data_IF_541245302528
#
_entry.id   IF_541245302528
#
_cell.length_a   1.000
_cell.length_b   1.000
_cell.length_c   1.000
_cell.angle_alpha   90.00
_cell.angle_beta   90.00
_cell.angle_gamma   90.00
#
_symmetry.space_group_name_H-M   'P 1'
#
loop_
_entity.id
_entity.type
_entity.pdbx_description
1 polymer ?
#
# COMPACT_ATOMS: atom_id res chain seq x y z
N UNK A 1 1.34 12.62 -3.87
CA UNK A 1 1.46 13.55 -2.29
C UNK A 1 -0.08 13.87 -1.53
N UNK A 2 -1.16 13.47 -2.00
CA UNK A 2 -2.30 13.95 -1.29
C UNK A 2 -2.69 12.87 -0.19
N UNK A 3 -1.64 11.39 -0.45
CA UNK A 3 -1.73 10.14 0.31
C UNK A 3 -1.36 10.89 1.57
N UNK A 4 -0.01 10.94 1.21
CA UNK A 4 0.87 11.17 2.46
C UNK A 4 0.55 12.35 3.13
N UNK A 5 -0.10 13.53 2.49
CA UNK A 5 -0.34 14.88 2.68
C UNK A 5 -1.76 14.63 3.90
N UNK A 6 -2.45 13.82 3.57
CA UNK A 6 -3.85 13.17 4.56
C UNK A 6 -4.20 12.09 5.46
N UNK A 7 -2.85 11.57 4.80
CA UNK A 7 -2.87 10.27 6.23
C UNK A 7 -2.38 11.19 7.78
N UNK A 8 -2.26 10.29 8.60
CA UNK A 8 -1.48 10.59 9.96
C UNK A 8 -0.57 10.43 10.31
N UNK A 9 -0.27 9.15 9.63
CA UNK A 9 1.52 9.02 9.85
C UNK A 9 1.71 8.09 8.10
N UNK A 10 2.87 8.37 7.46
CA UNK A 10 3.30 8.23 6.43
C UNK A 10 4.47 7.02 6.55
N UNK A 11 4.65 5.45 6.38
CA UNK A 11 6.03 4.90 6.66
C UNK A 11 6.49 5.00 5.39
N UNK A 12 7.45 5.59 4.90
CA UNK A 12 8.04 5.17 3.63
C UNK A 12 9.14 4.41 3.69
N UNK A 13 9.30 3.28 2.87
CA UNK A 13 10.20 2.39 2.92
C UNK A 13 11.18 2.24 1.37
N UNK A 14 11.98 2.55 1.56
CA UNK A 14 13.19 2.98 0.45
C UNK A 14 14.41 2.20 0.13
N UNK A 15 15.12 2.03 -0.60
CA UNK A 15 16.43 1.89 -0.97
C UNK A 15 17.01 3.21 -1.69
N UNK A 16 16.39 3.75 -1.79
CA UNK A 16 16.88 5.24 -1.99
C UNK A 16 16.02 6.91 -1.63
N UNK A 17 16.19 7.07 -0.67
CA UNK A 17 15.58 8.72 -0.17
C UNK A 17 15.84 9.67 -0.70
N UNK A 18 16.96 9.67 -1.65
CA UNK A 18 17.13 11.06 -2.78
C UNK A 18 16.03 10.93 -3.94
N UNK A 19 15.38 9.81 -3.92
CA UNK A 19 14.50 10.17 -5.40
C UNK A 19 13.59 11.22 -5.36
N UNK A 20 12.91 11.56 -6.23
CA UNK A 20 12.13 12.76 -6.73
C UNK A 20 10.89 12.53 -6.11
N UNK A 21 10.18 11.35 -6.13
CA UNK A 21 9.38 10.81 -5.47
C UNK A 21 9.07 10.84 -4.05
N UNK A 22 10.43 10.47 -3.26
CA UNK A 22 10.79 10.38 -1.96
C UNK A 22 10.87 11.62 -1.26
N UNK A 23 11.34 12.89 -2.34
CA UNK A 23 11.46 14.13 -1.37
C UNK A 23 9.72 14.69 -1.61
N UNK A 24 8.94 14.33 -2.97
CA UNK A 24 8.11 14.86 -2.51
C UNK A 24 7.11 14.48 -1.67
N UNK A 25 7.13 13.26 -1.38
CA UNK A 25 6.25 11.92 -0.22
C UNK A 25 6.65 12.70 1.11
N UNK A 26 8.04 12.83 1.42
CA UNK A 26 8.48 13.60 2.52
C UNK A 26 8.21 15.18 2.74
N UNK A 27 7.98 15.74 1.62
CA UNK A 27 7.54 17.39 1.76
C UNK A 27 5.94 17.38 2.29
N UNK A 28 5.15 16.08 1.66
CA UNK A 28 3.84 16.07 1.39
C UNK A 28 3.43 15.78 2.93
N UNK A 29 4.59 15.06 3.60
CA UNK A 29 4.53 14.45 4.85
C UNK A 29 4.23 15.21 6.17
N UNK A 30 5.75 15.54 5.66
CA UNK A 30 6.14 16.37 7.24
C UNK A 30 6.42 15.93 8.36
N UNK A 31 6.41 16.31 9.47
CA UNK A 31 6.04 15.77 10.61
C UNK A 31 6.00 14.24 11.04
N UNK A 32 4.86 13.90 10.19
CA UNK A 32 4.42 12.55 9.76
C UNK A 32 5.00 11.69 9.13
N UNK A 33 6.21 11.93 8.73
CA UNK A 33 6.96 10.98 7.71
C UNK A 33 8.07 10.40 8.52
N UNK A 34 7.71 8.97 8.86
CA UNK A 34 8.61 7.84 9.30
C UNK A 34 9.14 7.01 8.00
N UNK A 35 10.54 6.67 7.90
CA UNK A 35 11.35 6.11 6.84
C UNK A 35 11.78 5.18 7.46
N UNK A 36 11.87 3.99 6.49
CA UNK A 36 12.78 2.92 6.66
C UNK A 36 13.55 2.55 5.89
N UNK A 37 14.92 2.29 5.99
CA UNK A 37 15.54 1.87 4.84
C UNK A 37 15.66 0.55 4.63
N UNK A 38 14.65 0.24 3.60
CA UNK A 38 15.28 -1.26 2.58
C UNK A 38 16.61 -1.83 2.55
N UNK A 39 17.08 -2.90 2.69
CA UNK A 39 18.04 -3.38 1.90
C UNK A 39 18.13 -4.63 1.41
N UNK A 40 19.30 -5.07 0.52
CA UNK A 40 18.63 -6.31 -0.34
C UNK A 40 18.94 -7.86 0.47
N UNK A 41 18.93 -7.23 2.03
CA UNK A 41 18.76 -8.67 3.06
C UNK A 41 17.17 -8.94 3.27
N UNK A 42 16.19 -8.16 2.58
CA UNK A 42 14.99 -8.19 2.96
C UNK A 42 14.02 -9.45 2.61
N UNK A 43 14.84 -10.33 1.49
CA UNK A 43 14.30 -11.84 1.31
C UNK A 43 14.76 -12.27 2.66
N UNK A 44 15.48 -12.11 3.09
CA UNK A 44 16.18 -13.04 4.35
C UNK A 44 15.25 -12.70 5.94
N UNK A 45 14.91 -11.59 5.91
CA UNK A 45 14.05 -10.89 6.76
C UNK A 45 12.52 -11.77 6.81
N UNK A 46 12.58 -11.64 5.62
CA UNK A 46 10.54 -12.47 5.27
C UNK A 46 10.45 -13.96 5.80
N UNK A 47 11.54 -14.66 5.19
CA UNK A 47 11.94 -16.02 6.02
C UNK A 47 12.18 -16.30 7.19
N UNK A 48 10.87 -15.58 8.23
CA UNK A 48 10.34 -16.52 9.03
C UNK A 48 11.29 -17.21 10.57
N UNK A 49 12.60 -15.79 10.37
CA UNK A 49 13.45 -15.91 11.30
C UNK A 49 13.15 -14.91 12.61
N UNK A 50 13.91 -15.10 13.55
CA UNK A 50 13.51 -14.00 14.72
C UNK A 50 14.51 -12.62 14.42
N UNK A 51 14.58 -12.87 13.14
CA UNK A 51 14.87 -10.94 12.40
C UNK A 51 14.30 -10.25 12.35
N UNK A 52 13.23 -10.81 10.88
CA UNK A 52 12.14 -10.51 10.52
C UNK A 52 11.56 -9.96 11.19
N UNK A 53 10.83 -10.50 12.58
CA UNK A 53 9.74 -10.41 13.27
C UNK A 53 10.56 -9.10 14.50
N UNK A 54 11.74 -8.94 14.99
CA UNK A 54 12.30 -7.68 15.31
C UNK A 54 12.31 -7.12 14.81
N UNK A 55 12.61 -6.85 13.07
CA UNK A 55 12.55 -5.65 12.76
C UNK A 55 11.07 -5.00 12.36
N UNK A 56 10.38 -6.04 12.12
CA UNK A 56 8.86 -5.69 11.77
C UNK A 56 8.14 -5.04 13.03
N UNK A 57 8.53 -5.85 14.32
CA UNK A 57 8.05 -4.68 15.79
C UNK A 57 9.00 -3.67 16.14
N UNK A 58 10.01 -3.63 15.75
CA UNK A 58 10.62 -2.55 15.77
C UNK A 58 9.88 -1.24 14.77
N UNK A 59 9.97 -1.46 13.92
CA UNK A 59 8.54 -0.36 12.72
C UNK A 59 7.18 -0.13 13.58
N UNK A 60 7.01 -1.81 14.63
CA UNK A 60 5.27 -1.39 15.16
C UNK A 60 5.64 0.01 16.22
N UNK A 61 6.81 -0.04 16.92
CA UNK A 61 7.27 0.75 18.38
C UNK A 61 7.10 2.00 17.52
N UNK A 62 7.93 2.26 16.16
CA UNK A 62 8.18 2.97 15.52
C UNK A 62 7.17 4.32 15.50
N UNK A 63 6.00 3.53 14.64
CA UNK A 63 4.73 4.01 14.87
C UNK A 63 3.68 4.05 15.60
N UNK A 64 4.50 3.25 16.50
CA UNK A 64 3.17 3.75 18.00
C UNK A 64 3.73 4.98 18.76
N UNK A 65 4.93 5.45 19.08
CA UNK A 65 5.58 6.45 19.48
C UNK A 65 5.84 6.89 18.70
N UNK A 66 4.73 7.57 17.50
CA UNK A 66 4.90 8.87 16.39
C UNK A 66 4.51 9.50 17.11
N UNK A 67 4.66 11.06 17.34
CA UNK A 67 3.92 12.10 17.97
C UNK A 67 2.22 12.28 17.34
N UNK A 68 2.81 11.62 16.28
CA UNK A 68 1.20 12.03 15.17
C UNK A 68 0.29 11.00 15.18
N UNK A 69 0.51 9.71 16.29
CA UNK A 69 -0.38 8.28 16.40
C UNK A 69 -1.43 8.85 17.17
N UNK A 70 -2.69 8.23 17.22
CA UNK A 70 -3.52 8.76 17.89
C UNK A 70 -4.35 7.15 18.42
N UNK A 71 -4.68 6.73 19.96
CA UNK A 71 -5.00 5.57 20.38
C UNK A 71 -6.23 5.37 19.78
N UNK A 72 -7.37 5.94 19.15
CA UNK A 72 -8.54 5.32 18.52
C UNK A 72 -8.16 5.09 16.97
N UNK A 73 -7.27 5.52 16.88
CA UNK A 73 -6.08 4.95 15.36
C UNK A 73 -6.48 5.83 14.33
N UNK A 74 -5.02 5.52 13.26
CA UNK A 74 -4.60 6.15 12.75
C UNK A 74 -4.95 5.92 10.87
N UNK A 75 -5.16 6.23 10.15
CA UNK A 75 -5.06 5.97 8.87
C UNK A 75 -3.56 6.09 8.18
N UNK A 76 -3.34 4.80 7.71
CA UNK A 76 -1.26 4.65 7.27
C UNK A 76 -1.23 4.68 6.10
N UNK A 77 -0.19 6.28 5.37
CA UNK A 77 -0.09 5.70 4.14
C UNK A 77 1.22 4.99 4.02
N UNK A 78 1.51 3.85 3.14
CA UNK A 78 2.66 3.26 3.05
C UNK A 78 3.12 3.94 1.63
N UNK A 79 4.75 3.88 1.40
CA UNK A 79 4.91 5.11 0.59
C UNK A 79 6.37 4.42 0.22
N UNK A 80 6.88 4.90 -0.98
CA UNK A 80 8.30 3.99 -1.00
C UNK A 80 8.70 4.39 -2.53
N UNK A 81 9.93 3.62 -2.94
CA UNK A 81 10.69 3.57 -3.89
C UNK A 81 9.55 2.93 -5.03
N UNK A 82 9.54 3.55 -6.12
CA UNK A 82 8.67 2.56 -7.41
C UNK A 82 9.77 1.09 -7.60
N UNK A 83 8.73 0.38 -8.67
CA UNK A 83 9.66 -0.80 -9.04
C UNK A 83 10.91 -1.00 -9.60
N UNK A 84 11.48 0.31 -10.33
CA UNK A 84 12.61 0.05 -11.46
C UNK A 84 13.76 0.62 -10.26
N UNK A 85 13.41 1.01 -9.56
CA UNK A 85 14.24 1.50 -7.90
C UNK A 85 14.24 0.05 -7.02
N UNK A 86 13.46 -0.54 -6.70
CA UNK A 86 13.10 -1.61 -6.26
C UNK A 86 14.13 -3.01 -6.67
N UNK A 87 13.62 -2.92 -7.90
CA UNK A 87 14.75 -3.67 -8.60
C UNK A 87 16.19 -3.82 -8.88
N UNK A 88 16.75 -2.46 -9.48
CA UNK A 88 18.43 -2.40 -9.16
C UNK A 88 18.77 -3.04 -7.88
N UNK A 89 17.57 -2.63 -6.40
CA UNK A 89 18.51 -3.22 -5.14
C UNK A 89 17.96 -4.63 -5.05
N UNK A 90 17.87 -5.54 -5.83
CA UNK A 90 17.20 -6.80 -6.14
C UNK A 90 16.15 -7.45 -5.33
N UNK A 91 15.47 -6.11 -5.69
CA UNK A 91 13.99 -6.66 -4.41
C UNK A 91 13.21 -6.64 -5.78
N UNK A 92 11.79 -7.43 -5.52
CA UNK A 92 10.89 -7.12 -6.24
C UNK A 92 9.94 -6.81 -5.24
N UNK A 93 8.08 -6.58 -6.02
CA UNK A 93 7.08 -6.28 -5.09
C UNK A 93 6.68 -7.30 -3.70
N UNK A 94 6.76 -8.42 -4.60
CA UNK A 94 6.03 -8.96 -3.44
C UNK A 94 6.43 -9.60 -2.08
N UNK A 95 8.43 -9.68 -2.38
CA UNK A 95 9.32 -9.21 -1.31
C UNK A 95 8.94 -8.57 -0.13
N UNK A 96 8.74 -6.93 -0.26
CA UNK A 96 7.80 -5.68 -0.19
C UNK A 96 7.07 -6.36 0.81
N UNK A 97 5.52 -6.81 0.02
CA UNK A 97 4.04 -6.79 0.54
C UNK A 97 4.60 -7.75 1.75
N UNK A 98 5.17 -8.90 1.55
CA UNK A 98 5.63 -9.92 2.56
C UNK A 98 5.91 -9.27 3.74
N UNK A 99 7.02 -8.37 3.86
CA UNK A 99 7.57 -7.49 4.58
C UNK A 99 6.47 -6.79 5.62
N UNK A 100 5.82 -5.83 4.89
CA UNK A 100 4.78 -5.46 5.18
C UNK A 100 3.92 -5.76 6.02
N UNK A 101 3.12 -7.28 5.45
CA UNK A 101 2.16 -7.86 5.73
C UNK A 101 3.13 -8.17 7.39
N UNK A 102 4.27 -8.81 7.43
CA UNK A 102 5.28 -8.84 9.34
C UNK A 102 4.50 -7.67 9.62
N UNK A 103 4.99 -6.14 9.26
CA UNK A 103 5.09 -5.01 9.78
C UNK A 103 3.48 -4.85 10.40
N UNK A 104 2.65 -5.28 9.49
CA UNK A 104 0.90 -4.89 10.11
C UNK A 104 0.13 -6.13 11.15
N UNK A 105 1.15 -7.58 10.69
CA UNK A 105 0.90 -8.37 12.27
C UNK A 105 1.59 -8.08 13.36
N UNK A 106 2.97 -7.07 12.96
CA UNK A 106 3.49 -6.84 14.29
C UNK A 106 2.64 -5.52 14.79
N UNK A 107 2.19 -4.76 14.22
CA UNK A 107 1.14 -3.61 14.34
C UNK A 107 0.05 -4.32 15.24
N UNK A 108 -0.56 -4.79 14.71
CA UNK A 108 -1.78 -5.55 15.31
C UNK A 108 -1.34 -6.47 16.72
N UNK A 109 0.03 -6.84 16.65
CA UNK A 109 0.23 -7.59 18.69
C UNK A 109 1.09 -6.36 19.78
N UNK A 110 1.33 -5.19 19.29
CA UNK A 110 1.98 -4.28 19.41
C UNK A 110 1.14 -3.36 20.23
N UNK A 111 -0.54 -3.48 19.58
CA UNK A 111 -1.49 -2.41 20.23
C UNK A 111 -1.74 -1.43 19.05
N UNK A 112 -1.26 -1.64 17.96
CA UNK A 112 -1.17 -0.13 16.97
C UNK A 112 -2.20 -0.59 16.03
N UNK A 113 -3.06 0.30 16.47
CA UNK A 113 -5.02 0.39 15.67
C UNK A 113 -4.56 1.14 14.20
N UNK A 114 -4.59 0.53 13.49
CA UNK A 114 -4.58 0.98 12.06
C UNK A 114 -6.38 1.03 11.51
N UNK A 115 -6.64 2.27 11.11
CA UNK A 115 -7.93 2.35 10.60
C UNK A 115 -8.32 1.71 8.68
N UNK A 116 -6.75 2.14 8.76
CA UNK A 116 -6.74 2.25 6.98
C UNK A 116 -5.74 2.92 6.57
N UNK A 117 -5.44 1.43 5.61
CA UNK A 117 -4.05 1.83 4.75
C UNK A 117 -4.35 2.69 3.61
N UNK A 118 -3.24 3.25 3.23
CA UNK A 118 -3.79 4.11 2.15
C UNK A 118 -2.29 4.22 1.08
N UNK A 119 -2.52 4.24 -0.29
CA UNK A 119 -1.38 4.33 -1.20
C UNK A 119 -2.00 4.66 -2.13
N UNK A 120 -0.50 4.91 -3.09
CA UNK A 120 -0.74 5.43 -4.79
C UNK A 120 -1.29 4.66 -5.74
N UNK A 121 -0.79 2.83 -5.00
CA UNK A 121 -0.51 2.23 -5.52
C UNK A 121 0.21 2.17 -6.98
N UNK A 122 1.00 3.30 -7.16
CA UNK A 122 2.07 2.63 -8.43
C UNK A 122 2.91 1.08 -8.15
N UNK A 123 3.66 0.97 -8.98
CA UNK A 123 4.72 -0.64 -9.09
C UNK A 123 5.43 -0.36 -8.02
N UNK A 124 5.39 -0.83 -7.31
CA UNK A 124 6.75 -1.09 -6.30
C UNK A 124 6.05 -1.45 -4.84
N UNK A 125 6.94 0.16 -3.70
CA UNK A 125 6.09 -0.08 -2.42
C UNK A 125 4.93 0.40 -2.53
N UNK A 126 4.45 1.43 -3.09
CA UNK A 126 2.58 1.59 -3.57
C UNK A 126 1.88 0.54 -3.48
N UNK A 127 2.26 -0.23 -4.36
CA UNK A 127 1.52 -1.74 -4.79
C UNK A 127 1.67 -2.57 -3.40
N UNK A 128 2.89 -2.79 -3.39
CA UNK A 128 3.49 -3.71 -1.88
C UNK A 128 2.17 -3.59 -0.47
N UNK A 129 2.06 -2.31 -0.55
CA UNK A 129 1.30 -1.85 0.73
C UNK A 129 -0.47 -2.31 0.76
N UNK A 130 -0.77 -1.87 -0.25
CA UNK A 130 -2.02 -2.15 -0.84
C UNK A 130 -1.78 -3.93 -0.89
N UNK A 131 -1.57 -4.66 -1.79
CA UNK A 131 -1.36 -6.14 -1.75
C UNK A 131 -1.08 -6.96 0.04
N UNK A 132 -0.25 -6.10 1.13
CA UNK A 132 -0.20 -6.35 2.18
C UNK A 132 -1.60 -6.45 2.74
N UNK A 133 -1.95 -5.16 3.11
CA UNK A 133 -3.31 -4.33 3.46
C UNK A 133 -4.63 -6.14 3.56
N UNK A 134 -4.37 -5.95 1.94
CA UNK A 134 -5.66 -7.33 1.61
C UNK A 134 -5.32 -8.45 2.44
N UNK A 135 -4.05 -9.26 2.45
CA UNK A 135 -4.10 -10.43 2.86
C UNK A 135 -3.91 -10.04 4.29
N UNK A 136 -3.58 -8.64 5.38
CA UNK A 136 -4.01 -8.45 6.04
C UNK A 136 -5.97 -8.39 6.86
N UNK A 137 -6.43 -8.20 5.63
CA UNK A 137 -8.16 -7.94 6.29
C UNK A 137 -8.30 -6.93 6.32
N UNK A 138 -7.43 -5.86 6.00
CA UNK A 138 -7.14 -3.89 6.56
C UNK A 138 -7.86 -3.07 5.21
N UNK A 139 -8.86 -2.46 6.13
CA UNK A 139 -9.46 -1.38 4.50
C UNK A 139 -8.20 -0.51 4.36
N UNK A 140 -8.52 -0.06 2.84
CA UNK A 140 -7.11 0.14 2.02
C UNK A 140 -7.99 1.23 1.52
N UNK A 141 -7.30 2.20 1.12
CA UNK A 141 -7.61 3.47 -0.71
C UNK A 141 -6.36 3.28 -1.00
N UNK A 142 -6.87 3.34 -2.22
CA UNK A 142 -5.86 4.07 -3.60
C UNK A 142 -6.09 5.12 -4.30
N UNK A 143 -5.26 6.19 -3.78
CA UNK A 143 -5.61 7.12 -4.43
C UNK A 143 -4.46 7.20 -5.59
N UNK A 144 -4.91 6.72 -6.40
CA UNK A 144 -4.32 6.56 -7.74
C UNK A 144 -3.79 7.69 -8.81
N UNK A 145 -2.16 7.43 -9.22
CA UNK A 145 -1.87 8.74 -9.90
C UNK A 145 -2.41 9.20 -11.45
N UNK A 146 -2.50 10.64 -11.57
CA UNK A 146 -2.90 11.13 -12.63
C UNK A 146 -3.03 9.62 -14.41
N UNK A 147 -4.18 9.59 -14.70
CA UNK A 147 -3.98 8.90 -15.79
C UNK A 147 -4.03 6.86 -15.48
N UNK A 148 -4.05 6.87 -14.04
CA UNK A 148 -3.61 5.36 -13.55
C UNK A 148 -2.75 4.71 -14.29
N UNK A 149 -1.56 5.59 -14.10
CA UNK A 149 -0.09 5.17 -14.58
C UNK A 149 0.95 4.23 -13.25
N UNK A 150 1.20 2.78 -14.05
CA UNK A 150 1.71 2.18 -13.59
C UNK A 150 2.90 1.37 -14.24
N UNK A 151 3.78 0.40 -13.74
CA UNK A 151 4.61 -0.44 -14.24
C UNK A 151 4.82 -2.20 -14.49
N UNK A 152 4.41 -2.59 -15.61
CA UNK A 152 4.14 -4.08 -15.48
C UNK A 152 5.36 -4.86 -14.32
N UNK A 153 5.14 -5.81 -14.63
CA UNK A 153 6.62 -6.64 -13.74
C UNK A 153 7.78 -6.97 -14.75
N UNK A 154 7.78 -6.21 -16.00
CA UNK A 154 8.61 -5.92 -17.22
C UNK A 154 9.33 -4.61 -16.38
N UNK A 155 8.87 -3.80 -16.09
CA UNK A 155 9.17 -2.47 -16.10
C UNK A 155 8.55 -1.31 -17.24
N UNK A 156 7.58 -1.97 -17.90
CA UNK A 156 6.91 -0.69 -18.77
C UNK A 156 5.79 -0.55 -18.37
N UNK A 157 5.42 0.94 -19.07
CA UNK A 157 4.76 1.84 -18.64
C UNK A 157 3.15 1.18 -19.39
N UNK A 158 2.34 1.26 -18.15
CA UNK A 158 1.10 1.29 -18.48
C UNK A 158 0.18 2.30 -18.29
N UNK A 159 -0.99 2.32 -18.71
CA UNK A 159 -1.98 3.76 -18.15
C UNK A 159 -3.46 2.91 -18.58
N UNK A 160 -4.61 3.65 -17.67
CA UNK A 160 -5.76 3.19 -18.34
C UNK A 160 -6.49 2.48 -16.08
N UNK A 161 -7.94 3.33 -16.19
CA UNK A 161 -8.65 2.57 -15.11
C UNK A 161 -8.86 1.00 -15.05
N UNK A 162 -9.63 0.37 -15.71
CA UNK A 162 -10.03 -0.48 -15.98
C UNK A 162 -8.60 -1.46 -15.98
N UNK A 163 -7.42 -1.44 -16.45
CA UNK A 163 -6.41 -2.15 -16.20
C UNK A 163 -5.27 -2.24 -14.87
N UNK A 164 -5.34 -1.15 -14.39
CA UNK A 164 -5.09 -0.35 -12.88
C UNK A 164 -5.49 -1.16 -11.83
N UNK A 165 -7.48 -1.52 -11.95
CA UNK A 165 -8.17 -1.49 -11.31
C UNK A 165 -7.88 -3.51 -11.35
N UNK A 166 -7.94 -3.95 -12.22
CA UNK A 166 -8.07 -5.25 -12.40
C UNK A 166 -7.05 -6.02 -11.95
N UNK A 167 -5.23 -5.53 -12.26
CA UNK A 167 -4.25 -5.39 -11.28
C UNK A 167 -4.31 -5.90 -10.01
N UNK A 168 -4.92 -5.15 -9.27
CA UNK A 168 -4.93 -5.62 -7.81
C UNK A 168 -6.53 -6.59 -7.92
N UNK A 169 -7.27 -6.79 -8.49
CA UNK A 169 -7.84 -7.81 -8.40
C UNK A 169 -7.00 -9.29 -8.69
N UNK A 170 -6.37 -9.13 -9.69
CA UNK A 170 -5.46 -10.16 -10.22
C UNK A 170 -4.74 -10.70 -9.03
N UNK A 171 -3.56 -9.91 -8.91
CA UNK A 171 -2.74 -10.08 -7.41
C UNK A 171 -3.68 -10.74 -6.37
N UNK A 172 -4.96 -9.99 -5.94
CA UNK A 172 -5.51 -10.85 -4.89
C UNK A 172 -5.93 -11.73 -4.94
N UNK A 173 -6.12 -12.62 -6.34
CA UNK A 173 -6.72 -13.67 -6.85
C UNK A 173 -5.69 -14.59 -6.52
N UNK A 174 -4.61 -14.68 -6.96
CA UNK A 174 -2.85 -14.94 -6.73
C UNK A 174 -2.54 -15.31 -5.19
N UNK A 175 -3.62 -14.33 -4.31
CA UNK A 175 -2.76 -14.98 -3.24
C UNK A 175 -4.67 -15.42 -2.37
N UNK A 176 -5.01 -15.18 -3.17
CA UNK A 176 -6.89 -15.94 -2.23
C UNK A 176 -7.35 -17.53 -2.52
N UNK A 177 -6.51 -18.27 -2.66
CA UNK A 177 -6.11 -19.86 -1.99
C UNK A 177 -6.39 -19.57 -0.67
N UNK A 178 -6.68 -18.83 0.25
CA UNK A 178 -6.83 -18.46 1.94
C UNK A 178 -7.64 -17.94 2.76
N UNK A 179 -8.56 -17.00 1.85
CA UNK A 179 -9.86 -16.12 2.26
C UNK A 179 -11.35 -16.52 1.38
N UNK A 180 -12.06 -17.39 1.83
CA UNK A 180 -13.12 -17.72 1.46
C UNK A 180 -14.15 -16.82 1.90
N UNK A 181 -13.83 -16.46 2.76
CA UNK A 181 -14.87 -15.96 3.62
C UNK A 181 -15.15 -14.40 3.99
N UNK A 182 -14.28 -13.18 3.67
CA UNK A 182 -14.65 -12.28 3.78
C UNK A 182 -14.10 -11.20 2.84
N UNK A 183 -15.40 -10.51 1.83
CA UNK A 183 -15.40 -9.35 1.03
C UNK A 183 -14.34 -7.95 1.50
N UNK A 184 -13.44 -7.72 0.83
CA UNK A 184 -12.98 -6.66 1.42
C UNK A 184 -12.96 -5.37 0.72
N UNK A 185 -13.88 -4.40 1.12
CA UNK A 185 -14.12 -2.79 -0.08
C UNK A 185 -12.43 -2.10 0.24
N UNK A 186 -12.50 -1.71 -1.50
CA UNK A 186 -11.51 -0.38 -1.43
C UNK A 186 -11.96 0.25 -2.10
N UNK A 187 -11.42 1.25 -1.26
CA UNK A 187 -11.83 3.08 -2.47
C UNK A 187 -10.85 3.06 -3.06
N UNK A 188 -10.41 3.13 -4.62
CA UNK A 188 -9.85 3.81 -5.29
C UNK A 188 -10.21 4.88 -5.50
N UNK A 189 -9.58 5.98 -5.20
CA UNK A 189 -9.36 7.73 -5.98
C UNK A 189 -8.45 7.95 -7.19
N UNK A 190 -9.27 8.90 -8.18
CA UNK A 190 -8.22 9.09 -8.96
C UNK A 190 -8.04 10.74 -8.94
N UNK A 191 -7.17 11.43 -9.60
CA UNK A 191 -6.65 12.74 -9.40
C UNK A 191 -7.81 13.00 -11.00
N UNK A 192 -8.68 13.78 -10.73
CA UNK A 192 -9.05 14.36 -11.59
C UNK A 192 -8.29 15.20 -13.01
N UNK A 193 -8.60 14.97 -14.18
CA UNK A 193 -7.74 15.25 -15.11
C UNK A 193 -7.11 16.89 -14.77
N UNK A 194 -7.67 17.96 -14.76
CA UNK A 194 -7.56 19.14 -14.77
C UNK A 194 -7.22 19.86 -13.84
N UNK A 195 -6.49 19.30 -12.47
CA UNK A 195 -6.22 19.90 -10.98
C UNK A 195 -4.55 20.45 -11.72
N UNK A 196 -4.38 21.57 -11.20
CA UNK A 196 -3.05 22.04 -10.63
C UNK A 196 -3.01 21.43 -9.02
N UNK A 197 -2.17 21.56 -8.78
CA UNK A 197 -1.05 21.16 -7.53
C UNK A 197 -1.80 21.75 -6.47
N UNK A 198 -2.86 22.81 -6.42
CA UNK A 198 -3.38 23.81 -5.47
C UNK A 198 -4.28 22.97 -4.68
N UNK A 199 -4.37 21.97 -4.36
CA UNK A 199 -4.65 20.80 -2.73
C UNK A 199 -6.47 21.14 -2.56
N UNK A 200 -7.04 22.00 -3.56
CA UNK A 200 -8.38 21.94 -3.05
C UNK A 200 -9.64 21.81 -3.95
N UNK A 201 -9.71 21.54 -5.04
CA UNK A 201 -10.39 20.86 -6.31
C UNK A 201 -9.93 19.56 -6.92
N UNK A 202 -9.87 18.19 -5.82
CA UNK A 202 -10.36 17.05 -6.35
C UNK A 202 -11.56 16.64 -6.53
N UNK A 203 -12.02 15.90 -7.44
CA UNK A 203 -12.92 15.11 -7.92
C UNK A 203 -12.64 13.74 -7.38
N UNK A 204 -13.63 13.47 -6.20
CA UNK A 204 -13.15 12.49 -5.61
C UNK A 204 -14.21 11.35 -6.36
N UNK A 205 -13.26 10.37 -7.14
CA UNK A 205 -14.27 9.26 -7.80
C UNK A 205 -13.80 8.26 -6.82
N UNK A 206 -15.33 8.18 -5.93
CA UNK A 206 -15.87 7.22 -4.91
C UNK A 206 -15.91 5.56 -6.16
N UNK A 207 -14.61 4.70 -6.01
CA UNK A 207 -14.48 3.41 -6.77
C UNK A 207 -14.88 2.65 -5.37
N UNK A 208 -16.22 1.80 -5.15
CA UNK A 208 -15.94 1.07 -4.33
C UNK A 208 -15.89 -0.52 -4.78
N UNK A 209 -14.41 -0.73 -4.71
CA UNK A 209 -13.82 -2.12 -5.24
C UNK A 209 -14.08 -3.05 -4.38
N UNK A 210 -15.97 -3.81 -4.27
CA UNK A 210 -15.93 -4.80 -3.45
C UNK A 210 -15.34 -6.15 -4.52
N UNK A 211 -14.26 -6.17 -3.51
CA UNK A 211 -13.50 -8.09 -4.03
C UNK A 211 -14.49 -8.78 -3.75
N UNK A 212 -15.62 -9.10 -4.16
CA UNK A 212 -16.49 -10.40 -3.84
C UNK A 212 -15.69 -11.09 -4.53
N UNK A 213 -14.54 -12.28 -4.63
CA UNK A 213 -14.20 -13.36 -5.65
C UNK A 213 -15.38 -14.38 -5.06
N UNK A 214 -15.73 -14.61 -4.18
CA UNK A 214 -16.53 -15.71 -3.95
C UNK A 214 -18.41 -15.47 -4.34
N UNK A 215 -18.77 -13.77 -4.12
CA UNK A 215 -20.25 -13.41 -4.18
C UNK A 215 -20.42 -13.20 -5.92
N UNK A 216 -19.32 -13.11 -6.52
CA UNK A 216 -19.44 -13.16 -8.14
C UNK A 216 -20.18 -14.66 -8.55
N UNK A 217 -19.26 -15.85 -8.00
CA UNK A 217 -19.44 -16.88 -8.27
C UNK A 217 -20.94 -17.57 -7.78
N UNK A 218 -21.31 -17.06 -6.62
CA UNK A 218 -22.63 -17.29 -5.93
C UNK A 218 -23.99 -16.38 -6.03
N UNK A 219 -23.32 -15.65 -6.71
CA UNK A 219 -24.48 -14.74 -7.58
C UNK A 219 -24.58 -15.55 -9.12
N UNK A 220 -23.82 -15.77 -9.84
CA UNK A 220 -23.71 -16.42 -10.76
C UNK A 220 -25.08 -18.12 -10.35
N UNK A 221 -24.60 -18.62 -9.25
CA UNK A 221 -25.41 -19.56 -9.20
C UNK A 221 -26.97 -20.08 -8.61
N UNK A 222 -26.90 -18.55 -8.27
CA UNK A 222 -28.22 -18.19 -8.18
C UNK A 222 -28.89 -17.78 -8.92
N UNK A 223 -28.96 -17.04 -10.33
CA UNK A 223 -28.63 -16.80 -11.43
C UNK A 223 -29.03 -17.74 -12.37
N UNK A 224 -28.77 -18.89 -11.86
CA UNK A 224 -28.90 -20.07 -12.71
C UNK A 224 -29.75 -21.24 -12.33
#
# INVERSE_FOLDING_TARGET
WANAAWSDITLALATDFSSPGEITTRRAAGDKYLRYQLTSNLKRLITFNQDGEREARKIARMIRNHTCYKEDGIRLNIAGNGLVTLLKSGIDTLTVAAFIRNIFTACKDEGVKILEVRSGGQSGVDEAGIIAAQRNKMKCSILAPKGFRWRDKKGDEKEGRTAFVNRFKEEYIDYNAWDKANSKEYTIYSFAENNSFDGLDMLQYDIDLKITHLNEKEKRKREA
#
